data_IF_129583856565
#
_entry.id   IF_129583856565
#
_cell.length_a   1.000
_cell.length_b   1.000
_cell.length_c   1.000
_cell.angle_alpha   90.00
_cell.angle_beta   90.00
_cell.angle_gamma   90.00
#
_symmetry.space_group_name_H-M   'P 1'
#
loop_
_entity.id
_entity.type
_entity.pdbx_description
1 polymer ?
#
# COMPACT_ATOMS: atom_id res chain seq x y z
N UNK A 1 1.89 -21.72 32.10
CA UNK A 1 1.69 -21.58 30.90
C UNK A 1 0.38 -20.40 30.48
N UNK A 2 -0.70 -20.29 31.17
CA UNK A 2 -1.46 -18.99 30.86
C UNK A 2 -0.78 -17.78 31.27
N UNK A 3 0.21 -17.46 32.19
CA UNK A 3 0.58 -16.16 32.28
C UNK A 3 1.65 -15.51 31.37
N UNK A 4 2.69 -16.94 30.81
CA UNK A 4 3.43 -16.29 29.74
C UNK A 4 2.96 -15.83 28.37
N UNK A 5 1.78 -16.88 27.86
CA UNK A 5 0.81 -17.00 26.58
C UNK A 5 -0.02 -15.48 27.02
N UNK A 6 -0.39 -15.13 28.04
CA UNK A 6 -1.38 -13.52 28.02
C UNK A 6 -0.47 -12.26 27.67
N UNK A 7 0.98 -12.49 28.70
CA UNK A 7 1.73 -11.75 28.23
C UNK A 7 2.28 -11.57 26.53
N UNK A 8 2.76 -12.83 26.28
CA UNK A 8 3.00 -12.78 24.41
C UNK A 8 1.79 -12.32 23.96
N UNK A 9 0.37 -12.73 24.24
CA UNK A 9 -0.53 -11.91 23.48
C UNK A 9 -0.85 -10.62 23.68
N UNK A 10 -0.51 -10.12 24.73
CA UNK A 10 -0.52 -7.91 24.69
C UNK A 10 0.46 -7.78 23.92
N UNK A 11 1.83 -8.26 23.61
CA UNK A 11 2.89 -7.99 23.20
C UNK A 11 2.63 -8.45 21.36
N UNK A 12 1.94 -9.23 20.97
CA UNK A 12 1.35 -9.58 19.60
C UNK A 12 0.49 -8.68 19.01
N UNK A 13 -0.36 -8.18 20.13
CA UNK A 13 -1.32 -7.23 20.02
C UNK A 13 -0.63 -5.79 19.69
N UNK A 14 0.32 -5.21 20.68
CA UNK A 14 0.86 -4.44 20.30
C UNK A 14 1.67 -4.17 18.73
N UNK A 15 2.20 -5.39 18.39
CA UNK A 15 3.21 -5.46 17.22
C UNK A 15 2.17 -5.75 15.74
N UNK A 16 0.56 -6.19 16.00
CA UNK A 16 -0.56 -5.92 15.21
C UNK A 16 -0.77 -4.74 15.11
N UNK A 17 -1.40 -3.45 16.01
CA UNK A 17 -1.91 -2.44 16.18
C UNK A 17 -0.68 -1.68 15.13
N UNK A 18 0.26 -1.58 16.02
CA UNK A 18 1.42 -1.08 15.02
C UNK A 18 1.86 -1.38 13.23
N UNK A 19 1.70 -2.39 12.60
CA UNK A 19 1.69 -2.85 11.87
C UNK A 19 0.52 -2.53 10.90
N UNK A 20 -0.78 -2.19 11.59
CA UNK A 20 -2.29 -1.73 11.15
C UNK A 20 -1.98 -0.46 10.85
N UNK A 21 -1.43 0.25 11.84
CA UNK A 21 -1.69 2.18 11.51
C UNK A 21 -0.24 2.34 10.73
N UNK A 22 0.84 1.34 10.53
CA UNK A 22 2.17 1.95 9.58
C UNK A 22 0.86 1.45 8.06
N UNK A 23 0.20 0.38 7.96
CA UNK A 23 -0.28 0.16 6.53
C UNK A 23 -1.56 1.03 6.17
N UNK A 24 -1.90 1.43 7.43
CA UNK A 24 -3.39 2.78 7.14
C UNK A 24 -2.43 3.75 6.93
N UNK A 25 -1.55 4.29 7.18
CA UNK A 25 -0.84 5.50 7.14
C UNK A 25 -0.36 5.70 5.56
N UNK A 26 0.04 4.50 5.10
CA UNK A 26 0.94 4.08 3.88
C UNK A 26 -0.47 4.19 2.96
N UNK A 27 -1.20 3.38 3.38
CA UNK A 27 -2.60 2.93 2.28
C UNK A 27 -3.21 5.16 2.36
N UNK A 28 -3.13 6.08 2.90
CA UNK A 28 -3.99 7.09 3.35
C UNK A 28 -3.19 8.24 1.89
N UNK A 29 -1.96 8.05 2.50
CA UNK A 29 -1.03 8.12 1.65
C UNK A 29 -0.85 8.31 0.19
N UNK A 30 -0.96 7.28 -0.48
CA UNK A 30 -1.03 6.66 -1.61
C UNK A 30 -2.84 7.18 -2.04
N UNK A 31 -3.44 6.76 -1.11
CA UNK A 31 -4.88 7.81 -1.97
C UNK A 31 -5.02 9.21 -1.78
N UNK A 32 -4.46 9.88 -1.11
CA UNK A 32 -4.50 11.49 -0.87
C UNK A 32 -3.76 11.69 -1.94
N UNK A 33 -2.29 11.30 -2.86
CA UNK A 33 -1.84 11.39 -3.68
C UNK A 33 -2.34 11.47 -5.10
N UNK A 34 -3.52 9.87 -4.73
CA UNK A 34 -4.44 9.78 -6.10
C UNK A 34 -4.97 10.40 -6.41
N UNK A 35 -6.03 10.68 -5.35
CA UNK A 35 -6.95 12.19 -5.31
C UNK A 35 -6.45 13.23 -5.69
N UNK A 36 -5.37 13.83 -5.38
CA UNK A 36 -4.52 15.11 -5.92
C UNK A 36 -4.10 14.95 -7.08
N UNK A 37 -4.14 13.82 -7.57
CA UNK A 37 -3.22 13.79 -8.77
C UNK A 37 -5.02 13.78 -10.34
N UNK A 38 -5.84 12.76 -9.65
CA UNK A 38 -7.03 12.89 -10.36
C UNK A 38 -8.01 14.46 -10.34
N UNK A 39 -7.74 15.22 -9.27
CA UNK A 39 -7.88 16.29 -9.40
C UNK A 39 -7.70 17.25 -10.35
N UNK A 40 -5.97 17.14 -10.08
CA UNK A 40 -5.30 18.16 -11.54
C UNK A 40 -5.47 17.50 -12.76
N UNK A 41 -6.03 16.07 -13.09
CA UNK A 41 -6.37 15.78 -14.50
C UNK A 41 -7.64 16.21 -14.57
N UNK A 42 -8.72 16.20 -13.68
CA UNK A 42 -10.26 16.78 -14.14
C UNK A 42 -10.57 17.84 -14.13
N UNK A 43 -9.42 19.10 -13.47
CA UNK A 43 -9.21 20.17 -14.21
C UNK A 43 -8.70 20.12 -15.69
N UNK A 44 -7.60 19.59 -15.96
CA UNK A 44 -7.34 19.90 -17.17
C UNK A 44 -8.34 19.39 -18.14
N UNK A 45 -8.74 18.17 -18.08
CA UNK A 45 -9.64 17.83 -19.17
C UNK A 45 -10.98 18.60 -19.10
N UNK A 46 -11.03 19.07 -17.80
CA UNK A 46 -12.68 20.23 -18.16
C UNK A 46 -12.49 21.08 -18.85
N UNK A 47 -11.15 21.66 -18.90
CA UNK A 47 -10.54 22.91 -20.12
C UNK A 47 -10.69 22.45 -21.22
N UNK A 48 -10.15 21.77 -21.38
CA UNK A 48 -9.63 20.58 -23.00
C UNK A 48 -11.19 20.71 -23.32
N UNK A 49 -12.37 19.86 -22.82
CA UNK A 49 -13.77 19.54 -23.09
C UNK A 49 -14.48 21.40 -23.24
N UNK A 50 -14.41 21.88 -22.57
CA UNK A 50 -14.72 23.63 -22.57
C UNK A 50 -14.42 24.08 -23.74
N UNK A 51 -13.19 24.09 -24.03
CA UNK A 51 -12.40 24.44 -25.45
C UNK A 51 -13.31 23.76 -26.40
N UNK A 52 -12.89 22.51 -26.48
CA UNK A 52 -13.61 22.01 -27.59
C UNK A 52 -15.09 21.91 -27.96
N UNK A 53 -15.50 22.27 -26.96
CA UNK A 53 -17.24 22.53 -27.42
C UNK A 53 -17.38 23.59 -27.88
N UNK A 54 -16.61 24.47 -27.44
CA UNK A 54 -16.90 26.07 -27.56
C UNK A 54 -16.37 26.05 -29.85
N UNK A 55 -14.75 25.50 -29.83
CA UNK A 55 -14.93 25.15 -31.29
C UNK A 55 -15.90 24.46 -32.34
N UNK A 56 -16.48 23.27 -31.58
CA UNK A 56 -17.66 22.55 -32.00
C UNK A 56 -18.81 23.18 -32.40
N UNK A 57 -19.02 23.98 -31.62
CA UNK A 57 -20.52 25.04 -31.78
C UNK A 57 -20.29 26.43 -32.36
N UNK A 58 -19.52 26.52 -33.51
CA UNK A 58 -19.17 27.15 -34.46
C UNK A 58 -18.59 26.62 -35.70
N UNK A 59 -19.17 25.17 -35.62
CA UNK A 59 -18.47 24.58 -36.63
C UNK A 59 -16.95 24.35 -36.92
N UNK A 60 -16.20 24.38 -36.10
CA UNK A 60 -14.61 24.62 -36.65
C UNK A 60 -14.52 22.99 -36.98
N UNK A 61 -13.20 23.27 -37.58
CA UNK A 61 -12.76 22.42 -38.13
C UNK A 61 -12.21 21.20 -36.92
N UNK A 62 -11.70 20.11 -37.20
CA UNK A 62 -11.40 18.55 -36.36
C UNK A 62 -10.05 19.24 -35.68
N UNK A 63 -9.11 19.56 -36.75
CA UNK A 63 -7.92 20.20 -35.96
C UNK A 63 -8.01 21.68 -35.32
N UNK A 64 -9.02 22.76 -35.40
CA UNK A 64 -9.14 23.70 -35.13
C UNK A 64 -10.02 22.90 -33.41
N UNK A 65 -10.52 21.85 -33.10
CA UNK A 65 -10.76 21.31 -31.76
C UNK A 65 -9.88 21.35 -30.90
N UNK A 66 -9.25 19.85 -31.60
CA UNK A 66 -7.72 19.46 -31.14
C UNK A 66 -7.16 20.21 -30.86
N UNK A 67 -6.43 21.84 -31.47
CA UNK A 67 -5.67 22.62 -31.17
C UNK A 67 -6.43 23.53 -29.81
N UNK A 68 -7.75 24.16 -30.00
CA UNK A 68 -8.08 24.71 -28.81
C UNK A 68 -7.92 23.39 -27.54
N UNK A 69 -8.48 22.47 -27.60
CA UNK A 69 -8.47 21.21 -26.66
C UNK A 69 -7.33 21.32 -25.73
N UNK A 70 -5.91 21.00 -26.64
CA UNK A 70 -4.72 21.02 -26.13
C UNK A 70 -4.16 22.22 -25.37
N UNK A 71 -4.39 22.98 -26.44
CA UNK A 71 -3.97 24.64 -25.76
C UNK A 71 -4.56 24.82 -23.93
N UNK A 72 -5.87 24.30 -24.08
CA UNK A 72 -6.98 25.17 -22.85
C UNK A 72 -6.16 24.09 -22.04
N UNK A 73 -6.11 22.95 -22.02
CA UNK A 73 -5.29 21.98 -21.34
C UNK A 73 -4.03 22.63 -20.71
N UNK A 74 -3.42 22.56 -21.47
CA UNK A 74 -1.75 23.19 -21.17
C UNK A 74 -1.87 24.48 -20.49
N UNK A 75 -2.79 25.20 -20.50
CA UNK A 75 -3.01 26.45 -19.94
C UNK A 75 -3.32 26.36 -18.38
N UNK A 76 -4.41 25.55 -18.29
CA UNK A 76 -4.77 24.71 -17.34
C UNK A 76 -3.52 24.33 -16.48
N UNK A 77 -2.96 23.36 -16.42
CA UNK A 77 -1.63 22.69 -16.14
C UNK A 77 -0.93 24.09 -15.55
N UNK A 78 -0.44 25.01 -16.80
CA UNK A 78 0.35 26.04 -16.15
C UNK A 78 -0.21 26.94 -15.34
N UNK A 79 -1.62 27.14 -15.05
CA UNK A 79 -1.98 27.68 -14.19
C UNK A 79 -2.06 27.35 -12.69
N UNK A 80 -2.53 26.13 -12.80
CA UNK A 80 -2.13 24.96 -11.85
C UNK A 80 -0.65 25.68 -11.05
N UNK A 81 0.24 25.43 -11.42
CA UNK A 81 1.54 25.71 -11.42
C UNK A 81 1.90 27.38 -10.95
N UNK A 82 1.37 27.99 -12.00
CA UNK A 82 1.22 29.48 -11.40
C UNK A 82 0.76 29.85 -10.00
N UNK A 83 -1.06 29.27 -9.53
CA UNK A 83 -1.34 29.39 -8.39
C UNK A 83 -0.60 28.99 -7.02
N UNK A 84 0.37 27.93 -7.35
CA UNK A 84 1.30 27.59 -6.35
C UNK A 84 2.92 28.31 -6.26
N UNK A 85 2.93 29.32 -7.39
CA UNK A 85 3.77 30.31 -7.58
C UNK A 85 3.61 31.71 -6.45
N UNK A 86 2.91 31.41 -5.15
CA UNK A 86 2.18 32.69 -4.39
C UNK A 86 3.23 33.10 -3.55
N UNK A 87 3.20 34.79 -3.31
CA UNK A 87 4.74 35.08 -2.49
C UNK A 87 4.94 33.93 -1.45
N UNK A 88 6.07 33.62 -0.99
CA UNK A 88 6.37 33.09 0.20
C UNK A 88 5.83 33.50 1.47
N UNK A 89 5.06 32.22 2.14
CA UNK A 89 4.58 32.88 3.73
C UNK A 89 5.60 31.71 4.35
N UNK A 90 5.87 31.82 5.34
CA UNK A 90 6.49 32.02 6.35
C UNK A 90 5.75 31.43 7.06
N UNK A 91 5.65 30.47 7.87
CA UNK A 91 5.28 30.13 8.98
C UNK A 91 6.06 30.42 10.56
N UNK A 92 5.60 30.79 11.25
CA UNK A 92 6.27 31.21 12.87
C UNK A 92 7.69 30.68 13.40
N UNK A 93 7.79 29.65 12.29
CA UNK A 93 9.69 28.87 12.35
C UNK A 93 10.15 29.32 11.42
N UNK A 94 9.98 30.41 10.34
CA UNK A 94 10.59 30.72 9.03
C UNK A 94 10.49 29.73 8.01
N UNK A 95 9.42 28.69 7.81
CA UNK A 95 9.59 27.47 7.16
C UNK A 95 8.45 27.93 5.91
N UNK A 96 8.62 27.96 4.33
CA UNK A 96 7.55 28.28 3.16
C UNK A 96 6.83 27.33 3.44
N UNK A 97 5.65 27.71 4.23
CA UNK A 97 4.57 26.94 3.94
C UNK A 97 3.79 25.87 2.88
N UNK A 98 4.11 26.93 1.78
CA UNK A 98 3.97 26.94 -0.32
C UNK A 98 4.94 25.83 -0.36
N UNK A 99 6.40 25.62 -0.07
CA UNK A 99 6.96 24.65 -0.85
C UNK A 99 6.85 23.30 -0.92
N UNK A 100 6.21 23.03 0.41
CA UNK A 100 5.95 21.71 0.24
C UNK A 100 5.03 21.18 -0.94
N UNK A 101 3.82 22.18 -0.56
CA UNK A 101 2.83 22.40 -1.77
C UNK A 101 3.78 22.24 -3.29
N UNK A 102 4.38 22.89 -3.45
CA UNK A 102 5.25 23.44 -4.33
C UNK A 102 5.64 21.91 -5.23
N UNK A 103 6.48 21.29 -4.53
CA UNK A 103 7.23 20.14 -4.35
C UNK A 103 6.22 18.81 -4.81
N UNK A 104 4.97 18.87 -4.13
CA UNK A 104 3.94 17.88 -4.53
C UNK A 104 3.55 17.94 -5.27
N UNK A 105 3.23 19.35 -6.51
CA UNK A 105 2.43 19.00 -7.15
C UNK A 105 3.75 19.53 -8.39
N UNK A 106 5.03 19.75 -8.47
CA UNK A 106 5.70 19.41 -9.49
C UNK A 106 6.30 17.77 -9.41
N UNK A 107 6.28 16.79 -8.43
CA UNK A 107 6.58 15.62 -8.04
C UNK A 107 5.21 14.72 -8.93
N UNK A 108 4.30 15.13 -8.42
CA UNK A 108 2.95 14.76 -9.44
C UNK A 108 2.59 14.90 -10.82
N UNK A 109 2.96 15.91 -10.97
CA UNK A 109 3.30 15.91 -12.75
C UNK A 109 4.40 15.52 -13.56
N UNK A 110 5.48 15.23 -12.48
CA UNK A 110 6.90 14.32 -13.12
C UNK A 110 6.05 13.14 -13.29
N UNK A 111 5.25 12.35 -12.01
CA UNK A 111 5.00 10.98 -12.13
C UNK A 111 3.93 11.09 -13.07
N UNK A 112 3.26 11.85 -13.71
CA UNK A 112 2.15 11.75 -15.00
C UNK A 112 2.91 11.56 -16.01
N UNK A 113 4.30 12.47 -16.28
CA UNK A 113 4.46 12.57 -17.51
C UNK A 113 5.64 11.41 -17.30
N UNK A 114 6.17 10.37 -16.55
CA UNK A 114 6.84 9.07 -16.37
C UNK A 114 5.60 8.32 -16.95
N UNK A 115 4.58 7.76 -16.44
CA UNK A 115 3.42 7.34 -16.71
C UNK A 115 3.29 7.59 -18.41
N UNK A 116 2.97 8.52 -18.67
CA UNK A 116 2.62 8.68 -20.37
C UNK A 116 3.53 8.19 -21.07
N UNK A 117 5.16 8.31 -20.59
CA UNK A 117 6.21 8.13 -21.71
C UNK A 117 6.42 6.51 -21.42
N UNK A 118 5.98 6.03 -20.04
CA UNK A 118 5.77 4.63 -20.19
C UNK A 118 4.82 3.77 -21.02
N UNK A 119 3.93 4.73 -20.95
CA UNK A 119 2.09 3.78 -21.41
C UNK A 119 2.34 4.36 -23.47
N UNK A 120 3.07 5.13 -23.97
CA UNK A 120 3.51 5.17 -24.82
C UNK A 120 4.67 4.34 -25.11
N UNK A 121 5.38 4.06 -24.50
CA UNK A 121 6.68 3.21 -24.76
C UNK A 121 6.09 1.74 -25.00
N UNK A 122 5.17 1.34 -24.26
CA UNK A 122 4.78 -0.03 -23.97
C UNK A 122 3.61 0.03 -25.52
N UNK A 123 2.81 0.92 -25.66
CA UNK A 123 1.93 1.03 -27.46
C UNK A 123 2.87 0.65 -28.50
N UNK A 124 4.06 1.64 -28.26
CA UNK A 124 5.15 1.54 -29.80
C UNK A 124 5.59 0.28 -29.90
N UNK A 125 6.26 -0.36 -28.36
CA UNK A 125 6.66 -2.05 -28.49
C UNK A 125 5.04 -2.71 -29.08
N UNK A 126 4.44 -2.91 -28.23
CA UNK A 126 3.25 -3.46 -28.88
C UNK A 126 2.59 -3.79 -30.21
N UNK A 127 3.34 -2.36 -31.04
CA UNK A 127 2.73 -2.40 -32.59
C UNK A 127 3.61 -2.99 -33.29
N UNK A 128 4.94 -3.24 -32.80
CA UNK A 128 6.39 -4.53 -33.29
C UNK A 128 5.47 -5.62 -33.26
N UNK A 129 5.04 -6.41 -32.63
CA UNK A 129 4.78 -7.39 -32.25
C UNK A 129 3.29 -8.23 -32.48
N UNK A 130 3.04 -8.94 -34.14
CA UNK A 130 1.45 -9.21 -34.52
C UNK A 130 0.93 -10.40 -33.41
N UNK A 131 0.50 -9.63 -31.82
CA UNK A 131 -0.16 -10.43 -31.12
C UNK A 131 -0.77 -10.52 -30.70
N UNK A 132 -1.94 -11.12 -30.40
CA UNK A 132 -3.19 -11.23 -29.52
C UNK A 132 -3.26 -10.37 -28.25
N UNK A 133 -3.82 -9.43 -28.66
CA UNK A 133 -4.34 -8.53 -27.11
C UNK A 133 -3.34 -8.50 -25.66
N UNK A 134 -2.38 -7.15 -25.90
CA UNK A 134 -1.79 -6.65 -24.67
C UNK A 134 -3.20 -6.34 -24.10
N UNK A 135 -3.45 -6.90 -22.56
CA UNK A 135 -4.25 -6.15 -21.52
C UNK A 135 -3.27 -5.14 -21.47
N UNK A 136 -3.27 -4.00 -21.70
CA UNK A 136 -2.71 -2.81 -20.88
C UNK A 136 -3.29 -3.10 -19.71
N UNK A 137 -3.30 -3.73 -18.82
CA UNK A 137 -3.44 -3.70 -17.42
C UNK A 137 -2.93 -2.43 -16.81
N UNK A 138 -3.92 -1.30 -16.49
CA UNK A 138 -3.00 -0.02 -15.76
C UNK A 138 -2.14 -0.44 -14.89
N UNK A 139 -0.99 -0.11 -14.90
CA UNK A 139 0.17 -0.48 -14.26
C UNK A 139 -0.04 0.42 -13.05
N UNK A 140 -1.00 -0.23 -12.19
CA UNK A 140 -1.15 1.28 -10.80
C UNK A 140 0.82 2.00 -10.01
N UNK A 141 0.95 2.84 -10.64
CA UNK A 141 2.14 3.10 -9.58
C UNK A 141 1.47 3.67 -8.47
N UNK A 142 2.17 3.54 -7.08
CA UNK A 142 1.67 4.29 -5.92
C UNK A 142 2.61 5.91 -6.35
N UNK A 143 3.07 6.09 -7.40
CA UNK A 143 4.23 7.04 -7.45
C UNK A 143 4.76 7.83 -5.95
N UNK A 144 4.86 6.61 -5.10
CA UNK A 144 6.09 6.85 -4.15
C UNK A 144 7.62 7.43 -4.38
N UNK A 145 8.03 8.21 -3.90
CA UNK A 145 9.46 8.56 -3.34
C UNK A 145 10.17 7.54 -2.71
N UNK A 146 11.57 6.74 -3.67
CA UNK A 146 12.59 6.26 -3.20
C UNK A 146 12.67 5.94 -1.48
N UNK A 147 12.60 7.13 -1.16
CA UNK A 147 12.80 7.64 0.43
C UNK A 147 11.34 7.21 1.22
N UNK A 148 10.39 7.35 0.58
CA UNK A 148 8.95 6.84 1.66
C UNK A 148 9.17 5.37 1.22
N UNK A 149 9.45 4.67 0.43
CA UNK A 149 9.21 3.21 -0.11
C UNK A 149 10.38 2.45 0.90
N UNK A 150 11.79 2.96 1.14
CA UNK A 150 12.41 2.99 2.43
C UNK A 150 11.87 2.68 3.67
N UNK A 151 11.64 3.84 3.92
CA UNK A 151 11.06 4.30 5.12
C UNK A 151 9.88 3.27 5.49
N UNK A 152 9.17 2.95 4.65
CA UNK A 152 8.03 1.93 4.77
C UNK A 152 8.80 0.31 5.08
N UNK A 153 9.51 0.45 4.27
CA UNK A 153 9.92 -0.84 4.38
C UNK A 153 10.78 -1.25 5.51
N UNK A 154 11.94 -0.29 5.96
CA UNK A 154 12.60 -0.57 7.00
C UNK A 154 11.71 -0.47 8.60
N UNK A 155 10.41 0.31 8.39
CA UNK A 155 9.99 0.38 9.92
C UNK A 155 8.87 -1.00 10.25
N UNK A 156 8.61 -1.31 8.83
CA UNK A 156 7.78 -2.43 8.71
C UNK A 156 8.88 -4.19 8.81
N UNK A 157 9.94 -4.17 8.41
CA UNK A 157 11.45 -5.03 8.68
C UNK A 157 11.46 -4.77 10.52
N UNK A 158 11.43 -3.65 10.69
CA UNK A 158 11.57 -3.27 12.31
C UNK A 158 10.65 -4.38 12.86
N UNK A 159 9.56 -4.45 12.94
CA UNK A 159 8.36 -4.44 13.66
C UNK A 159 8.35 -6.23 13.50
N UNK A 160 8.69 -6.72 12.30
CA UNK A 160 8.68 -8.03 11.52
C UNK A 160 9.94 -8.99 12.60
N UNK A 161 10.73 -8.23 12.79
CA UNK A 161 11.89 -8.66 13.70
C UNK A 161 11.62 -8.50 15.41
N UNK A 162 11.23 -7.81 15.57
CA UNK A 162 10.39 -7.71 16.86
C UNK A 162 9.24 -8.85 16.94
N UNK A 163 8.22 -9.52 15.90
CA UNK A 163 7.57 -9.97 15.65
C UNK A 163 8.26 -12.06 16.04
N UNK A 164 9.51 -11.69 15.42
CA UNK A 164 10.34 -13.10 15.31
C UNK A 164 11.01 -13.12 16.54
N UNK A 165 11.19 -11.91 17.59
CA UNK A 165 11.73 -12.41 19.05
C UNK A 165 10.53 -12.64 19.99
N UNK A 166 9.31 -12.77 19.79
CA UNK A 166 8.47 -12.55 20.71
C UNK A 166 8.90 -13.85 21.23
N UNK A 167 8.82 -14.99 20.89
CA UNK A 167 9.12 -16.23 21.60
C UNK A 167 10.54 -16.80 21.53
N UNK A 168 11.42 -15.58 21.37
CA UNK A 168 12.93 -16.22 21.70
C UNK A 168 13.10 -16.70 22.94
N UNK A 169 12.92 -16.03 24.18
CA UNK A 169 12.71 -16.68 25.52
C UNK A 169 12.23 -17.29 26.32
N UNK A 170 11.23 -18.33 25.40
CA UNK A 170 11.09 -19.74 25.54
C UNK A 170 11.08 -20.93 25.19
N UNK A 171 11.22 -21.54 26.38
CA UNK A 171 12.23 -22.73 26.11
C UNK A 171 11.69 -23.54 24.54
N UNK A 172 12.59 -24.27 24.05
CA UNK A 172 12.40 -24.96 22.89
C UNK A 172 11.25 -25.47 22.65
N UNK A 173 10.60 -26.29 23.59
CA UNK A 173 9.44 -26.95 23.12
C UNK A 173 8.45 -26.19 23.14
N UNK A 174 8.23 -25.13 23.85
CA UNK A 174 7.13 -23.74 23.40
C UNK A 174 7.42 -22.58 22.34
N UNK A 175 8.49 -22.28 21.73
CA UNK A 175 8.75 -21.76 20.69
C UNK A 175 8.31 -21.55 19.03
N UNK A 176 7.90 -22.85 19.24
CA UNK A 176 6.70 -22.88 18.08
C UNK A 176 5.59 -24.19 18.19
N UNK A 177 4.36 -23.71 17.30
CA UNK A 177 3.42 -24.10 16.87
C UNK A 177 3.53 -25.61 17.03
N UNK A 178 4.02 -26.09 16.03
CA UNK A 178 3.97 -27.83 15.05
C UNK A 178 4.76 -28.58 17.00
N UNK A 179 5.41 -27.84 17.44
CA UNK A 179 6.22 -28.82 18.96
C UNK A 179 5.00 -28.49 19.76
N UNK A 180 4.53 -27.45 19.76
CA UNK A 180 3.19 -27.82 21.02
C UNK A 180 2.26 -28.04 20.33
N UNK A 181 1.46 -28.49 19.41
CA UNK A 181 0.53 -28.73 18.79
C UNK A 181 0.87 -30.61 18.99
N UNK A 182 2.25 -31.08 18.69
CA UNK A 182 2.74 -32.20 18.52
C UNK A 182 2.50 -32.30 20.09
N UNK A 183 2.94 -32.31 21.46
CA UNK A 183 2.47 -32.14 22.27
C UNK A 183 0.76 -32.58 23.11
N UNK A 184 0.04 -31.86 22.66
CA UNK A 184 -1.33 -31.63 23.12
C UNK A 184 -1.87 -33.05 22.22
N UNK A 185 -1.59 -33.79 20.82
CA UNK A 185 -1.56 -34.96 20.29
C UNK A 185 -1.47 -35.95 20.60
N UNK A 186 -0.18 -35.77 21.53
CA UNK A 186 0.31 -36.64 22.18
C UNK A 186 -0.38 -36.98 23.59
N UNK A 187 -1.10 -36.06 24.88
CA UNK A 187 -1.75 -36.19 25.41
C UNK A 187 -3.31 -36.65 25.36
N UNK A 188 -3.65 -36.41 23.61
CA UNK A 188 -5.01 -36.41 23.65
C UNK A 188 -4.86 -38.41 22.93
N UNK A 189 -3.62 -38.92 22.99
CA UNK A 189 -3.35 -40.03 22.74
C UNK A 189 -3.55 -41.07 24.09
N UNK A 190 -2.53 -40.50 24.24
CA UNK A 190 -1.72 -41.47 25.57
C UNK A 190 -2.91 -41.20 26.69
N UNK A 191 -3.71 -40.56 27.00
CA UNK A 191 -4.52 -39.87 28.11
C UNK A 191 -5.60 -39.29 27.54
N UNK A 192 -6.59 -39.34 27.17
CA UNK A 192 -7.48 -39.37 26.28
C UNK A 192 -8.77 -39.02 27.02
N UNK A 193 -8.70 -39.45 28.45
CA UNK A 193 -9.91 -39.13 29.36
C UNK A 193 -9.68 -37.69 29.87
N UNK A 194 -8.25 -37.75 30.42
CA UNK A 194 -7.64 -36.91 31.24
C UNK A 194 -7.77 -35.19 30.58
N UNK A 195 -7.31 -36.00 28.82
CA UNK A 195 -7.55 -34.62 27.58
C UNK A 195 -9.12 -34.00 27.81
N UNK A 196 -10.19 -34.74 27.67
CA UNK A 196 -11.55 -34.22 27.79
C UNK A 196 -11.74 -33.62 28.67
N UNK A 197 -11.78 -34.59 29.84
CA UNK A 197 -11.58 -34.08 31.31
C UNK A 197 -11.37 -32.54 31.58
N UNK A 198 -10.27 -32.34 31.47
CA UNK A 198 -9.54 -30.92 30.98
C UNK A 198 -10.28 -29.97 30.33
N UNK A 199 -11.11 -30.52 29.17
CA UNK A 199 -11.98 -29.90 28.33
C UNK A 199 -10.80 -28.99 27.34
N UNK A 200 -10.05 -29.97 26.81
CA UNK A 200 -8.74 -29.39 25.97
C UNK A 200 -9.16 -28.51 24.70
N UNK A 201 -10.07 -29.51 24.04
CA UNK A 201 -10.59 -29.67 23.00
C UNK A 201 -11.12 -27.86 22.81
N UNK A 202 -11.83 -27.05 23.89
CA UNK A 202 -12.19 -25.61 23.86
C UNK A 202 -11.03 -24.89 23.86
N UNK A 203 -9.87 -25.42 25.16
CA UNK A 203 -9.66 -24.18 25.52
C UNK A 203 -7.47 -24.45 24.23
N UNK A 204 -7.73 -25.28 23.15
CA UNK A 204 -6.50 -25.12 22.76
C UNK A 204 -6.24 -23.87 21.16
N UNK A 205 -7.71 -23.63 20.74
CA UNK A 205 -7.83 -22.72 19.66
C UNK A 205 -7.11 -21.64 20.81
N UNK A 206 -7.56 -20.89 21.86
CA UNK A 206 -6.59 -19.88 22.53
C UNK A 206 -5.68 -20.12 22.73
N UNK A 207 -4.62 -21.05 22.64
CA UNK A 207 -3.22 -21.61 23.29
C UNK A 207 -2.40 -21.85 22.19
N UNK A 208 -3.23 -21.39 21.29
CA UNK A 208 -2.68 -21.84 19.53
C UNK A 208 -2.28 -20.40 19.31
N UNK A 209 -3.99 -19.79 18.92
CA UNK A 209 -3.69 -18.03 18.91
C UNK A 209 -2.24 -17.19 18.52
N UNK A 210 -2.01 -17.15 19.58
CA UNK A 210 -0.92 -16.63 19.63
C UNK A 210 0.00 -16.48 18.50
N UNK A 211 0.55 -18.03 18.21
CA UNK A 211 1.43 -18.58 17.01
C UNK A 211 0.85 -18.28 15.86
N UNK A 212 -0.25 -18.64 15.45
CA UNK A 212 -1.13 -18.34 14.17
C UNK A 212 -0.97 -16.69 13.84
N UNK A 213 -1.46 -15.99 14.95
CA UNK A 213 -1.40 -14.36 14.58
C UNK A 213 -0.09 -14.04 14.28
N UNK A 214 1.07 -14.69 14.97
CA UNK A 214 2.41 -14.40 14.57
C UNK A 214 2.76 -14.40 13.29
N UNK A 215 2.34 -15.84 12.90
CA UNK A 215 2.43 -16.41 11.42
C UNK A 215 1.63 -15.43 10.41
N UNK A 216 0.38 -15.30 11.02
CA UNK A 216 -0.36 -14.40 10.15
C UNK A 216 0.07 -13.03 9.72
N UNK A 217 0.85 -12.12 10.76
CA UNK A 217 1.70 -10.88 10.87
C UNK A 217 2.25 -11.04 9.73
N UNK A 218 3.02 -11.92 9.69
CA UNK A 218 4.10 -12.02 8.63
C UNK A 218 3.84 -12.78 7.27
N UNK A 219 2.78 -12.87 6.93
CA UNK A 219 2.35 -13.33 5.39
C UNK A 219 1.39 -12.45 4.88
N UNK A 220 2.36 -12.47 3.97
CA UNK A 220 2.08 -10.89 2.62
C UNK A 220 1.72 -11.53 1.23
N UNK A 221 0.41 -11.59 1.04
CA UNK A 221 -0.37 -12.47 -0.22
C UNK A 221 -0.17 -11.82 -1.44
N UNK A 222 0.40 -10.38 -1.35
CA UNK A 222 0.60 -9.82 -2.34
C UNK A 222 1.58 -9.71 -2.98
N UNK A 223 3.08 -10.04 -1.80
CA UNK A 223 3.97 -9.92 -2.85
C UNK A 223 4.87 -11.03 -2.77
N UNK A 224 4.05 -12.48 -2.04
CA UNK A 224 5.08 -13.78 -1.64
C UNK A 224 3.96 -14.79 -2.01
N UNK A 225 4.43 -15.54 -2.70
CA UNK A 225 3.79 -16.70 -3.64
C UNK A 225 3.47 -17.98 -2.55
N UNK A 226 3.41 -17.69 -1.49
CA UNK A 226 2.62 -18.72 -0.18
C UNK A 226 1.25 -19.00 0.00
N UNK A 227 1.01 -20.00 -0.24
CA UNK A 227 -0.65 -19.79 0.29
C UNK A 227 -0.51 -20.04 1.54
N UNK A 228 -1.89 -20.06 1.82
CA UNK A 228 -2.44 -19.97 3.39
C UNK A 228 -2.06 -21.52 3.97
N UNK A 229 -1.80 -23.03 2.93
CA UNK A 229 -1.79 -24.18 3.11
C UNK A 229 -0.22 -24.75 3.29
N UNK A 230 0.35 -23.41 2.96
CA UNK A 230 1.80 -23.65 3.15
C UNK A 230 2.76 -22.93 4.00
N UNK A 231 1.58 -22.79 5.06
CA UNK A 231 1.94 -22.25 6.34
C UNK A 231 2.40 -23.58 6.99
N UNK A 232 3.79 -22.58 8.13
CA UNK A 232 4.15 -23.62 8.96
C UNK A 232 3.72 -23.82 10.75
N UNK A 233 2.17 -24.08 10.65
CA UNK A 233 1.16 -24.88 11.36
C UNK A 233 0.87 -25.75 11.52
#
# INVERSE_FOLDING_TARGET
MNFVLQNKGSLIEEIEDQMKELNEKHALSILERRIADNNDEMIELGAAVKAAMTVLNKHGSSSSVIAAATGAALAASTSIRQQMNQPVKLDEFGRDENLQKRREVEQRAAARQKRRARFENKRASAMEVDGPSLKIEGESSTDESDTETSAYKETRDSLLQCADKVFSDASEEYSQLSKVKARFERWKRDYSSTYRDAYMSLTVPSIFSPYVRLELLKWDPLHQDVDFFDMKW
#
